data_IF_419784600783
#
_entry.id   IF_419784600783
#
_cell.length_a   1.000
_cell.length_b   1.000
_cell.length_c   1.000
_cell.angle_alpha   90.00
_cell.angle_beta   90.00
_cell.angle_gamma   90.00
#
_symmetry.space_group_name_H-M   'P 1'
#
loop_
_entity.id
_entity.type
_entity.pdbx_description
1 polymer ?
#
# COMPACT_ATOMS: atom_id res chain seq x y z
N UNK A 1 -13.44 9.72 -8.92
CA UNK A 1 -12.78 9.43 -7.66
C UNK A 1 -11.17 9.50 -8.03
N UNK A 2 -10.53 10.44 -7.09
CA UNK A 2 -9.54 10.63 -7.17
C UNK A 2 -8.27 9.41 -6.34
N UNK A 3 -7.34 8.69 -6.92
CA UNK A 3 -6.55 7.94 -5.83
C UNK A 3 -4.99 8.49 -6.01
N UNK A 4 -4.64 9.10 -4.85
CA UNK A 4 -2.88 9.26 -4.72
C UNK A 4 -2.52 8.56 -3.65
N UNK A 5 -1.65 7.89 -4.57
CA UNK A 5 -0.79 6.56 -3.79
C UNK A 5 1.17 7.72 -3.55
N UNK A 6 0.72 8.13 -2.12
CA UNK A 6 2.18 8.73 -1.32
C UNK A 6 3.34 7.33 -1.03
N UNK A 7 4.33 7.57 -1.74
CA UNK A 7 5.05 6.44 -1.00
C UNK A 7 6.24 7.13 0.16
N UNK A 8 7.03 5.84 1.15
CA UNK A 8 8.44 6.66 1.65
C UNK A 8 9.10 5.40 1.28
N UNK A 9 10.46 6.13 0.80
CA UNK A 9 11.64 5.64 0.50
C UNK A 9 11.71 4.30 -0.15
N UNK A 10 10.76 4.79 -1.32
CA UNK A 10 10.49 3.26 -2.09
C UNK A 10 9.73 4.36 -3.04
N UNK A 11 10.38 3.20 -4.99
CA UNK A 11 8.95 4.11 -6.16
C UNK A 11 8.68 2.34 -6.03
N UNK A 12 7.46 2.64 -5.87
CA UNK A 12 6.84 1.24 -6.18
C UNK A 12 6.16 0.79 -7.64
N UNK A 13 6.68 -0.20 -7.83
CA UNK A 13 6.28 -1.35 -9.17
C UNK A 13 5.04 -1.11 -9.41
N UNK A 14 4.77 -0.77 -10.89
CA UNK A 14 3.70 -0.47 -11.55
C UNK A 14 2.69 -1.72 -11.24
N UNK A 15 3.10 -2.87 -10.88
CA UNK A 15 2.17 -3.95 -10.55
C UNK A 15 1.51 -3.35 -9.09
N UNK A 16 2.13 -3.43 -8.17
CA UNK A 16 2.25 -2.50 -7.14
C UNK A 16 1.19 -1.30 -6.60
N UNK A 17 1.34 -0.35 -7.97
CA UNK A 17 0.33 0.72 -7.80
C UNK A 17 -1.00 0.02 -8.70
N UNK A 18 -0.85 -0.61 -9.26
CA UNK A 18 -2.40 -1.48 -10.26
C UNK A 18 -3.26 -2.07 -9.15
N UNK A 19 -2.15 -3.06 -8.41
CA UNK A 19 -2.89 -3.60 -7.39
C UNK A 19 -3.69 -2.31 -6.21
N UNK A 20 -2.74 -1.67 -5.35
CA UNK A 20 -3.83 -0.66 -4.95
C UNK A 20 -4.89 -0.12 -5.52
N UNK A 21 -5.01 0.64 -6.66
CA UNK A 21 -5.61 1.25 -7.32
C UNK A 21 -7.12 0.07 -7.44
N UNK A 22 -6.54 -1.03 -8.19
CA UNK A 22 -7.95 -1.75 -7.82
C UNK A 22 -8.58 -2.61 -6.83
N UNK A 23 -8.24 -2.22 -5.74
CA UNK A 23 -8.55 -2.47 -4.31
C UNK A 23 -9.45 -1.28 -3.60
N UNK A 24 -9.01 -0.37 -3.89
CA UNK A 24 -9.43 1.03 -4.02
C UNK A 24 -10.70 1.14 -4.98
N UNK A 25 -10.43 0.63 -5.84
CA UNK A 25 -11.82 0.52 -6.86
C UNK A 25 -13.25 0.14 -6.62
N UNK A 26 -12.49 -1.25 -6.31
CA UNK A 26 -13.71 -2.25 -5.90
C UNK A 26 -14.60 -1.21 -4.73
N UNK A 27 -14.36 -0.71 -3.65
CA UNK A 27 -14.79 -0.03 -2.77
C UNK A 27 -16.13 1.14 -3.31
N UNK A 28 -15.89 1.25 -4.37
CA UNK A 28 -16.68 2.47 -5.39
C UNK A 28 -18.09 2.09 -5.35
N UNK A 29 -17.66 0.37 -5.60
CA UNK A 29 -19.22 -0.48 -6.05
C UNK A 29 -20.01 -0.30 -4.52
N UNK A 30 -19.46 -0.31 -3.22
CA UNK A 30 -20.20 -0.52 -1.79
C UNK A 30 -20.48 0.88 -1.45
N UNK A 31 -19.47 2.31 -1.87
CA UNK A 31 -20.09 3.57 -1.36
C UNK A 31 -20.25 4.35 -2.81
N UNK A 32 -21.28 5.33 -2.66
CA UNK A 32 -21.84 5.99 -3.99
C UNK A 32 -21.00 7.52 -3.64
N UNK A 33 -19.90 7.72 -3.07
CA UNK A 33 -19.23 8.91 -2.75
C UNK A 33 -18.55 9.39 -2.23
N UNK A 34 -16.95 8.23 -2.97
CA UNK A 34 -15.88 8.50 -2.41
C UNK A 34 -15.32 9.24 -3.72
N UNK A 35 -14.76 10.70 -3.62
CA UNK A 35 -14.22 11.47 -4.19
C UNK A 35 -13.28 11.46 -4.22
N UNK A 36 -12.20 11.02 -2.84
CA UNK A 36 -10.94 11.05 -3.18
C UNK A 36 -9.98 9.89 -1.64
N UNK A 37 -9.34 9.35 -2.23
CA UNK A 37 -8.66 7.85 -1.65
C UNK A 37 -6.79 8.17 -1.52
N UNK A 38 -6.26 8.41 -0.54
CA UNK A 38 -5.01 8.23 0.05
C UNK A 38 -4.62 7.33 -0.05
N UNK A 39 -3.34 6.57 -0.45
CA UNK A 39 -2.64 5.39 0.44
C UNK A 39 -1.21 5.44 0.44
N UNK A 40 -0.87 4.94 1.45
CA UNK A 40 0.63 5.15 1.92
C UNK A 40 1.45 4.08 2.11
N UNK A 41 2.25 4.41 1.36
CA UNK A 41 2.79 3.24 1.17
C UNK A 41 4.50 2.95 1.86
N UNK A 42 4.33 2.37 2.59
CA UNK A 42 5.84 2.07 3.20
C UNK A 42 6.66 0.60 3.25
N UNK A 43 7.75 0.50 3.69
CA UNK A 43 8.61 -0.81 3.95
C UNK A 43 9.22 -0.87 5.29
N UNK A 44 8.55 -1.20 5.80
CA UNK A 44 9.15 -1.76 7.12
C UNK A 44 10.26 -2.67 7.14
N UNK A 45 11.58 -2.27 7.66
CA UNK A 45 12.52 -3.30 7.98
C UNK A 45 11.77 -4.31 8.55
N UNK A 46 12.41 -5.90 7.81
CA UNK A 46 12.52 -7.16 8.97
C UNK A 46 12.78 -6.93 10.06
N UNK A 47 12.22 -7.64 11.11
CA UNK A 47 12.11 -7.40 12.67
C UNK A 47 13.79 -7.81 12.64
N UNK A 48 14.99 -7.61 12.84
CA UNK A 48 16.18 -8.78 12.96
C UNK A 48 15.89 -9.55 14.45
N UNK A 49 14.82 -9.97 14.73
CA UNK A 49 15.07 -11.32 15.59
C UNK A 49 15.35 -12.65 15.08
N UNK A 50 15.85 -12.58 14.82
CA UNK A 50 16.45 -13.49 14.03
C UNK A 50 18.21 -13.89 14.99
N UNK A 51 18.77 -12.83 15.34
CA UNK A 51 20.17 -13.25 16.27
C UNK A 51 19.91 -14.04 17.66
N UNK A 52 19.45 -15.47 17.65
CA UNK A 52 20.10 -15.94 18.82
C UNK A 52 19.76 -17.35 18.47
N UNK A 53 20.01 -18.23 17.61
CA UNK A 53 20.33 -19.94 17.62
C UNK A 53 22.00 -19.94 17.94
N UNK A 54 22.08 -19.65 18.85
CA UNK A 54 23.36 -20.11 20.15
C UNK A 54 23.11 -21.37 20.21
N UNK A 55 24.13 -22.32 19.77
CA UNK A 55 24.47 -23.59 20.51
C UNK A 55 23.28 -24.91 20.62
#
# INVERSE_FOLDING_TARGET
MEITIKTHQLTPAEELKNFVQNNIGRLLHLYDSIETAEELLKMEKPDSTGDKATT
#
